data_IF_419213441904
#
_entry.id   IF_419213441904
#
_cell.length_a   1.000
_cell.length_b   1.000
_cell.length_c   1.000
_cell.angle_alpha   90.00
_cell.angle_beta   90.00
_cell.angle_gamma   90.00
#
_symmetry.space_group_name_H-M   'P 1'
#
loop_
_entity.id
_entity.type
_entity.pdbx_description
1 polymer ?
#
# COMPACT_ATOMS: atom_id res chain seq x y z
N UNK A 1 45.20 46.51 8.89
CA UNK A 1 45.91 46.00 8.58
C UNK A 1 45.93 44.92 8.17
N UNK A 2 45.51 44.97 6.53
CA UNK A 2 46.17 44.50 5.47
C UNK A 2 46.06 43.40 5.34
N UNK A 3 46.39 42.78 3.41
CA UNK A 3 46.27 43.38 2.39
C UNK A 3 46.43 41.96 1.32
N UNK A 4 45.55 42.10 0.43
CA UNK A 4 45.86 42.17 -1.20
C UNK A 4 45.13 41.04 -1.65
N UNK A 5 44.24 41.91 -2.43
CA UNK A 5 44.96 42.14 -4.27
C UNK A 5 44.96 40.95 -5.10
N UNK A 6 44.22 41.46 -6.52
CA UNK A 6 44.09 40.53 -7.37
C UNK A 6 45.70 40.74 -8.07
N UNK A 7 45.69 40.41 -9.40
CA UNK A 7 44.87 40.92 -10.64
C UNK A 7 44.86 39.73 -11.87
N UNK A 8 44.40 39.89 -12.91
CA UNK A 8 44.00 39.23 -14.31
C UNK A 8 44.79 39.45 -15.51
N UNK A 9 44.36 38.29 -16.31
CA UNK A 9 45.12 38.79 -17.73
C UNK A 9 44.85 37.33 -18.23
N UNK A 10 43.54 37.68 -19.90
CA UNK A 10 44.02 38.43 -20.58
C UNK A 10 44.18 37.71 -21.61
N UNK A 11 43.56 37.68 -22.81
CA UNK A 11 43.95 37.42 -24.75
C UNK A 11 42.86 36.80 -25.33
N UNK A 12 42.53 36.52 -26.39
CA UNK A 12 42.32 37.10 -27.90
C UNK A 12 42.65 35.38 -28.31
N UNK A 13 42.33 34.89 -29.24
CA UNK A 13 41.38 35.43 -30.24
C UNK A 13 41.05 34.39 -31.46
N UNK A 14 40.34 34.42 -32.63
CA UNK A 14 40.21 34.27 -33.91
C UNK A 14 40.61 32.88 -34.53
N UNK A 15 39.60 32.37 -35.54
CA UNK A 15 39.50 32.04 -36.99
C UNK A 15 39.59 30.51 -37.09
N UNK A 16 38.72 30.18 -37.36
CA UNK A 16 38.15 29.27 -38.16
C UNK A 16 38.94 29.02 -39.99
N UNK A 17 39.24 28.49 -40.53
CA UNK A 17 39.10 28.68 -42.23
C UNK A 17 38.57 27.51 -43.21
N UNK A 18 37.73 28.35 -43.93
CA UNK A 18 37.00 27.96 -45.07
C UNK A 18 38.02 27.60 -45.72
N UNK A 19 37.89 26.03 -46.62
CA UNK A 19 38.49 25.45 -47.52
C UNK A 19 36.78 25.23 -48.35
N UNK A 20 37.25 25.68 -49.72
CA UNK A 20 35.85 25.20 -50.90
C UNK A 20 36.93 24.03 -51.42
N UNK A 21 35.85 23.04 -52.10
CA UNK A 21 36.38 22.37 -53.53
C UNK A 21 35.55 20.96 -54.12
N UNK A 22 34.57 21.27 -54.65
CA UNK A 22 34.50 20.76 -56.36
C UNK A 22 34.10 18.99 -56.06
N UNK A 23 33.03 18.04 -56.33
CA UNK A 23 32.23 17.83 -57.29
C UNK A 23 32.19 16.85 -58.06
N UNK A 24 30.85 16.29 -58.72
CA UNK A 24 30.13 15.29 -59.26
C UNK A 24 29.80 14.45 -58.93
N UNK A 25 28.34 13.59 -58.77
CA UNK A 25 26.90 13.93 -60.00
C UNK A 25 26.40 12.85 -60.02
N UNK A 26 25.37 12.74 -59.81
CA UNK A 26 24.66 11.38 -60.10
C UNK A 26 24.23 10.87 -59.28
N UNK A 27 22.71 9.91 -59.22
CA UNK A 27 21.69 10.57 -59.54
C UNK A 27 20.19 10.58 -58.53
N UNK A 28 19.19 11.15 -57.96
CA UNK A 28 18.39 10.97 -57.57
C UNK A 28 17.56 9.80 -57.44
N UNK A 29 17.52 9.06 -56.20
CA UNK A 29 16.32 8.06 -55.82
C UNK A 29 15.44 8.31 -54.97
N UNK A 30 14.55 8.27 -55.25
CA UNK A 30 13.00 8.62 -53.92
C UNK A 30 13.36 7.22 -53.45
N UNK A 31 13.85 7.86 -51.76
CA UNK A 31 13.46 7.10 -50.55
C UNK A 31 12.57 7.57 -49.68
N UNK A 32 11.25 6.92 -50.02
CA UNK A 32 10.26 7.38 -48.53
C UNK A 32 10.75 8.15 -47.50
N UNK A 33 10.22 9.24 -47.35
CA UNK A 33 10.94 10.02 -45.66
C UNK A 33 9.75 8.84 -44.75
N UNK A 34 10.50 8.31 -44.26
CA UNK A 34 10.31 7.57 -43.02
C UNK A 34 9.71 8.62 -42.30
N UNK A 35 8.52 8.17 -41.03
CA UNK A 35 8.10 9.01 -40.50
C UNK A 35 9.04 9.44 -39.74
N UNK A 36 9.45 10.33 -39.00
CA UNK A 36 10.50 11.04 -37.95
C UNK A 36 10.26 10.05 -36.73
N UNK A 37 11.30 9.75 -36.16
CA UNK A 37 10.57 8.98 -34.88
C UNK A 37 10.89 9.65 -33.71
N UNK A 38 9.50 9.85 -33.32
CA UNK A 38 9.34 10.21 -32.05
C UNK A 38 9.95 9.78 -31.31
N UNK A 39 11.15 9.95 -30.38
CA UNK A 39 11.80 9.92 -29.59
C UNK A 39 11.05 10.81 -28.30
N UNK A 40 10.25 9.94 -28.01
CA UNK A 40 9.87 10.31 -26.49
C UNK A 40 11.19 10.76 -25.82
N UNK A 41 11.73 11.56 -25.20
CA UNK A 41 12.37 11.78 -24.29
C UNK A 41 11.79 11.26 -23.15
N UNK A 42 12.18 9.70 -22.84
CA UNK A 42 11.65 9.15 -21.95
C UNK A 42 11.99 10.15 -20.42
N UNK A 43 11.03 10.13 -19.80
CA UNK A 43 11.60 10.39 -18.20
C UNK A 43 13.03 10.12 -17.68
N UNK A 44 13.74 10.95 -17.38
CA UNK A 44 14.91 11.12 -16.45
C UNK A 44 14.61 10.30 -15.07
N UNK A 45 14.92 8.77 -15.21
CA UNK A 45 14.84 8.05 -14.41
C UNK A 45 16.27 7.63 -13.68
N UNK A 46 16.38 7.85 -12.39
CA UNK A 46 17.78 7.56 -11.05
C UNK A 46 17.24 5.86 -11.11
N UNK A 47 18.33 5.31 -11.52
CA UNK A 47 18.65 4.22 -10.88
C UNK A 47 19.25 4.35 -9.52
N UNK A 48 19.10 3.50 -8.39
CA UNK A 48 19.18 3.17 -6.87
C UNK A 48 19.36 1.97 -6.45
N UNK A 49 20.35 1.37 -5.48
CA UNK A 49 20.32 0.32 -5.21
C UNK A 49 19.02 0.19 -4.44
N UNK A 50 18.36 1.07 -3.62
CA UNK A 50 17.23 0.96 -2.46
C UNK A 50 16.15 1.03 -2.98
N UNK A 51 15.53 0.83 -4.57
CA UNK A 51 14.53 0.91 -5.05
C UNK A 51 13.95 -0.48 -5.07
N UNK A 52 12.62 -0.51 -3.93
CA UNK A 52 11.93 -1.79 -4.82
C UNK A 52 11.62 -2.81 -5.89
N UNK A 53 11.61 -1.59 -6.89
CA UNK A 53 11.22 -2.79 -8.29
C UNK A 53 12.53 -1.76 -9.36
N UNK A 54 12.41 -2.38 -10.69
CA UNK A 54 13.05 -2.09 -11.72
C UNK A 54 12.32 -0.76 -12.26
N UNK A 55 13.16 0.20 -12.63
CA UNK A 55 12.84 1.36 -13.72
C UNK A 55 11.77 0.76 -14.37
N UNK A 56 11.96 0.02 -15.58
CA UNK A 56 10.90 -0.59 -16.04
C UNK A 56 9.39 -0.93 -15.41
N UNK A 57 9.39 -0.93 -14.18
CA UNK A 57 8.23 -1.31 -13.62
C UNK A 57 7.75 -0.04 -12.91
N UNK A 58 8.54 0.98 -13.13
CA UNK A 58 7.93 2.19 -12.68
C UNK A 58 7.62 3.21 -13.93
N UNK A 59 8.60 2.89 -14.96
CA UNK A 59 8.06 3.31 -16.38
C UNK A 59 5.93 2.35 -16.41
N UNK A 60 6.28 1.06 -16.02
CA UNK A 60 4.64 -0.02 -16.56
C UNK A 60 3.67 1.12 -15.40
N UNK A 61 3.90 1.61 -14.55
CA UNK A 61 3.12 1.70 -13.37
C UNK A 61 2.43 2.95 -13.66
N UNK A 62 3.35 4.18 -14.06
CA UNK A 62 3.41 5.65 -14.76
C UNK A 62 2.01 5.79 -15.94
N UNK A 63 2.95 4.93 -16.83
CA UNK A 63 2.26 4.68 -18.25
C UNK A 63 0.44 4.06 -18.05
N UNK A 64 0.60 3.52 -17.28
CA UNK A 64 -1.04 2.34 -16.65
C UNK A 64 -1.55 3.99 -16.22
N UNK A 65 -1.48 4.78 -15.07
CA UNK A 65 -1.66 6.18 -14.09
C UNK A 65 -2.14 7.05 -15.00
N UNK A 66 -1.01 7.48 -16.63
CA UNK A 66 -1.75 8.17 -17.61
C UNK A 66 -2.75 7.56 -18.38
N UNK A 67 -2.85 6.22 -18.93
CA UNK A 67 -3.94 5.52 -19.56
C UNK A 67 -5.31 5.89 -18.62
N UNK A 68 -5.55 5.98 -17.65
CA UNK A 68 -6.62 5.98 -16.50
C UNK A 68 -6.73 7.75 -16.58
N UNK A 69 -5.87 8.96 -16.27
CA UNK A 69 -5.97 10.19 -16.55
C UNK A 69 -6.34 10.53 -18.25
N UNK A 70 -5.67 9.98 -19.33
CA UNK A 70 -6.50 10.81 -20.15
C UNK A 70 -7.74 10.12 -20.52
N UNK A 71 -8.14 9.08 -20.10
CA UNK A 71 -10.05 8.52 -19.69
C UNK A 71 -10.68 9.26 -19.02
N UNK A 72 -10.42 10.22 -18.22
CA UNK A 72 -10.72 11.10 -17.60
C UNK A 72 -10.57 12.34 -17.52
N UNK A 73 -10.05 12.77 -19.05
CA UNK A 73 -9.62 14.13 -19.19
C UNK A 73 -8.81 14.72 -18.17
N UNK A 74 -7.34 14.46 -17.79
CA UNK A 74 -7.39 15.09 -16.73
C UNK A 74 -5.62 15.49 -16.69
N UNK A 75 -5.29 15.92 -16.68
CA UNK A 75 -3.71 16.71 -17.48
C UNK A 75 -2.78 16.46 -16.65
N UNK A 76 -3.06 17.01 -15.16
CA UNK A 76 -2.37 16.50 -14.16
C UNK A 76 -2.99 16.25 -12.90
N UNK A 77 -2.46 15.33 -12.08
CA UNK A 77 -2.68 14.21 -11.24
C UNK A 77 -1.59 15.22 -9.93
N UNK A 78 -2.38 15.17 -8.91
CA UNK A 78 -1.84 15.73 -7.31
C UNK A 78 -2.30 14.79 -6.99
N UNK A 79 -0.85 14.15 -6.38
CA UNK A 79 -0.91 12.23 -5.82
C UNK A 79 -0.46 12.81 -4.27
N UNK A 80 -1.10 12.67 -2.79
CA UNK A 80 -0.80 13.10 -1.84
C UNK A 80 -0.18 11.79 -0.77
N UNK A 81 -1.25 10.93 -0.75
CA UNK A 81 -0.75 9.50 -0.71
C UNK A 81 -0.12 9.16 -0.48
N UNK A 82 0.25 8.58 0.81
CA UNK A 82 1.61 8.35 0.93
C UNK A 82 1.65 6.34 -0.15
N UNK A 83 1.24 5.69 0.05
CA UNK A 83 0.95 4.63 -0.46
C UNK A 83 1.58 5.21 -2.05
N UNK A 84 0.53 5.67 -2.46
CA UNK A 84 0.55 6.02 -4.00
C UNK A 84 1.58 6.54 -4.35
N UNK A 85 2.25 7.77 -3.41
CA UNK A 85 3.80 8.13 -3.94
C UNK A 85 4.71 6.96 -3.66
N UNK A 86 4.85 6.59 -3.00
CA UNK A 86 5.54 5.28 -2.94
C UNK A 86 5.35 4.03 -4.64
N UNK A 87 4.09 4.02 -4.28
CA UNK A 87 3.78 2.89 -5.36
C UNK A 87 4.39 3.39 -6.79
N UNK A 88 4.49 4.88 -7.15
CA UNK A 88 4.81 5.44 -8.56
C UNK A 88 6.34 5.75 -7.98
N UNK A 89 6.88 5.98 -7.31
CA UNK A 89 8.30 6.23 -7.27
C UNK A 89 9.43 5.82 -6.66
N UNK A 90 9.13 5.05 -5.74
CA UNK A 90 10.17 4.13 -4.87
C UNK A 90 9.79 4.80 -3.74
N UNK A 91 9.71 6.20 -3.61
CA UNK A 91 9.71 7.19 -2.47
C UNK A 91 9.09 7.07 -1.06
N UNK A 92 10.07 6.38 -0.10
CA UNK A 92 9.41 6.36 1.44
C UNK A 92 9.93 6.55 2.67
N UNK A 93 8.93 7.45 3.56
CA UNK A 93 9.44 8.18 4.57
C UNK A 93 8.50 8.12 5.69
N UNK A 94 8.93 8.07 7.31
CA UNK A 94 7.86 8.45 8.36
C UNK A 94 6.95 10.02 8.19
N UNK A 95 7.93 10.90 7.83
CA UNK A 95 7.82 12.32 7.52
C UNK A 95 6.77 12.91 6.50
N UNK A 96 5.45 11.88 6.16
CA UNK A 96 4.55 12.11 5.37
C UNK A 96 3.45 12.50 6.59
N UNK A 97 3.31 12.88 7.46
CA UNK A 97 2.46 13.90 8.58
C UNK A 97 2.50 15.52 7.71
N UNK A 98 3.91 15.89 7.34
CA UNK A 98 4.03 17.01 7.12
C UNK A 98 3.72 16.66 5.45
N UNK A 99 3.11 18.24 4.64
CA UNK A 99 2.79 18.25 3.39
C UNK A 99 3.79 18.50 2.44
N UNK A 100 3.32 17.31 1.59
CA UNK A 100 3.75 16.31 0.48
C UNK A 100 2.84 16.48 -0.76
N UNK A 101 3.18 16.66 -1.87
CA UNK A 101 2.69 16.30 -3.43
C UNK A 101 3.35 15.53 -4.56
N UNK A 102 2.87 14.61 -5.12
CA UNK A 102 3.66 14.07 -6.37
C UNK A 102 2.99 15.00 -7.21
N UNK A 103 3.50 15.30 -8.43
CA UNK A 103 2.61 15.93 -9.46
C UNK A 103 3.21 15.27 -10.57
N UNK A 104 1.85 14.08 -11.22
CA UNK A 104 2.25 13.63 -12.26
C UNK A 104 1.51 14.45 -13.46
N UNK A 105 2.10 15.42 -14.51
CA UNK A 105 1.59 15.98 -15.90
C UNK A 105 1.21 14.73 -16.86
N UNK A 106 0.29 14.67 -17.46
CA UNK A 106 -0.25 13.51 -18.96
C UNK A 106 1.28 13.27 -19.66
N UNK A 107 1.93 14.39 -19.86
CA UNK A 107 3.08 14.13 -20.33
C UNK A 107 4.55 15.17 -19.56
N UNK A 108 5.28 14.67 -19.75
CA UNK A 108 6.49 15.00 -19.43
C UNK A 108 7.24 13.97 -17.87
N UNK A 109 7.80 15.17 -16.89
CA UNK A 109 8.49 14.04 -15.91
C UNK A 109 7.52 14.60 -14.58
N UNK A 110 7.34 13.36 -13.54
CA UNK A 110 6.72 13.66 -12.21
C UNK A 110 7.46 14.60 -11.79
N UNK A 111 7.08 15.48 -10.82
CA UNK A 111 7.78 16.68 -9.82
C UNK A 111 7.20 15.98 -8.35
N UNK A 112 7.99 15.61 -7.29
CA UNK A 112 7.88 15.32 -5.92
C UNK A 112 7.84 16.89 -5.38
N UNK A 113 7.15 17.49 -4.60
CA UNK A 113 7.19 18.24 -3.48
C UNK A 113 7.23 18.15 -1.93
N UNK A 114 8.36 17.88 -1.23
CA UNK A 114 7.86 17.39 0.05
C UNK A 114 8.97 18.52 1.22
N UNK A 115 9.21 18.49 2.37
CA UNK A 115 9.87 18.90 3.10
C UNK A 115 11.33 19.19 3.01
N UNK A 116 12.07 20.16 3.64
CA UNK A 116 13.64 19.85 2.84
C UNK A 116 14.23 19.09 3.70
N UNK A 117 13.76 18.80 4.81
CA UNK A 117 14.43 17.83 5.91
C UNK A 117 14.44 16.05 4.82
N UNK A 118 13.17 16.11 3.90
CA UNK A 118 12.81 15.03 3.27
C UNK A 118 13.69 14.70 2.07
N UNK A 119 14.40 15.92 1.54
CA UNK A 119 15.05 15.79 0.30
C UNK A 119 16.04 14.69 -0.23
N UNK A 120 16.38 14.42 1.24
CA UNK A 120 17.93 13.20 0.74
C UNK A 120 16.92 11.57 0.81
N UNK A 121 15.81 11.82 1.23
CA UNK A 121 14.74 10.45 1.07
C UNK A 121 13.96 10.71 -0.53
N UNK A 122 14.03 11.20 -1.28
CA UNK A 122 13.76 11.45 -2.91
C UNK A 122 15.24 11.24 -3.39
N UNK A 123 16.35 11.83 -2.78
CA UNK A 123 17.45 11.38 -3.92
C UNK A 123 18.16 9.81 -3.56
N UNK A 124 17.59 9.57 -2.37
CA UNK A 124 18.03 8.06 -1.88
C UNK A 124 17.26 6.52 -2.13
N UNK A 125 15.71 7.37 -1.89
CA UNK A 125 14.67 6.02 -1.60
C UNK A 125 13.83 6.46 -3.07
N UNK A 126 13.99 7.20 -4.44
CA UNK A 126 13.22 7.20 -5.06
C UNK A 126 14.17 7.55 -6.34
N UNK A 127 13.73 6.87 -7.61
CA UNK A 127 14.23 7.34 -8.99
C UNK A 127 13.91 8.84 -9.43
N UNK A 128 13.33 9.42 -8.62
CA UNK A 128 12.93 11.00 -8.89
C UNK A 128 14.12 11.54 -9.50
N UNK A 129 14.55 12.09 -10.40
CA UNK A 129 15.28 13.77 -10.72
C UNK A 129 14.96 14.77 -10.33
N UNK A 130 13.35 15.22 -10.36
CA UNK A 130 12.32 16.21 -10.64
C UNK A 130 11.92 16.24 -8.64
N UNK A 131 12.16 17.13 -7.93
CA UNK A 131 11.53 17.39 -6.78
C UNK A 131 12.17 18.60 -6.58
N UNK A 132 10.68 19.35 -5.58
CA UNK A 132 11.19 20.57 -4.76
C UNK A 132 11.03 20.85 -3.29
N UNK A 133 11.41 21.32 -2.67
CA UNK A 133 11.01 21.42 -1.11
C UNK A 133 10.59 22.63 -0.68
N UNK A 134 10.02 22.64 0.67
CA UNK A 134 9.86 23.73 1.62
C UNK A 134 10.44 23.46 2.66
N UNK A 135 10.79 24.76 3.43
CA UNK A 135 11.25 25.03 4.71
C UNK A 135 10.17 25.42 5.65
N UNK A 136 10.89 25.29 7.27
CA UNK A 136 9.35 26.46 7.97
C UNK A 136 9.28 27.76 7.83
N UNK A 137 9.76 28.28 6.89
CA UNK A 137 9.40 29.63 6.48
C UNK A 137 8.88 29.99 5.04
N UNK A 138 8.42 28.99 4.42
CA UNK A 138 7.82 28.73 3.12
C UNK A 138 6.30 28.19 3.83
N UNK A 139 5.43 28.96 3.00
CA UNK A 139 4.16 28.18 2.51
C UNK A 139 4.59 27.13 2.04
N UNK A 140 3.70 25.97 1.90
CA UNK A 140 3.61 25.06 1.20
C UNK A 140 2.86 24.83 -0.38
N UNK A 141 1.94 25.43 0.52
CA UNK A 141 0.75 26.01 -0.90
C UNK A 141 1.51 27.18 -1.94
N UNK A 142 1.77 28.17 -1.36
CA UNK A 142 2.61 28.75 -2.33
C UNK A 142 3.99 28.01 -3.41
N UNK A 143 4.68 27.20 -2.96
CA UNK A 143 5.74 26.37 -3.40
C UNK A 143 5.10 25.16 -4.26
N UNK A 144 3.99 24.86 -3.88
CA UNK A 144 2.59 23.89 -4.87
C UNK A 144 2.41 24.90 -5.67
N UNK A 145 1.99 26.00 -5.75
CA UNK A 145 0.83 26.87 -7.20
C UNK A 145 2.68 27.10 -7.95
N UNK A 146 3.72 27.15 -7.50
CA UNK A 146 4.78 27.14 -8.26
C UNK A 146 5.25 26.36 -9.15
N UNK A 147 4.84 24.79 -8.05
CA UNK A 147 5.36 23.29 -9.08
C UNK A 147 4.39 23.11 -9.88
N UNK A 148 3.05 23.60 -9.72
CA UNK A 148 2.24 23.14 -10.48
C UNK A 148 2.54 24.48 -12.05
N UNK A 149 2.78 25.27 -11.68
CA UNK A 149 2.81 26.30 -13.12
C UNK A 149 4.42 25.84 -13.63
N UNK A 150 4.83 25.12 -12.86
CA UNK A 150 6.96 24.38 -13.39
C UNK A 150 6.12 23.03 -14.35
N UNK A 151 5.34 22.24 -13.90
CA UNK A 151 4.86 20.88 -14.71
C UNK A 151 3.75 21.44 -15.88
N UNK A 152 3.21 22.97 -15.77
CA UNK A 152 2.46 23.28 -16.58
C UNK A 152 1.12 23.32 -16.99
N UNK A 153 0.51 23.42 -15.43
CA UNK A 153 -0.94 22.87 -15.32
C UNK A 153 -1.35 24.41 -15.32
N UNK A 154 -0.88 25.34 -15.25
CA UNK A 154 -1.91 26.38 -14.90
C UNK A 154 -3.16 26.53 -16.26
N UNK A 155 -4.21 26.76 -15.83
CA UNK A 155 -5.81 26.55 -16.83
C UNK A 155 -6.04 25.05 -17.25
N UNK A 156 -5.17 23.97 -16.76
CA UNK A 156 -5.73 22.90 -16.77
C UNK A 156 -6.65 21.86 -15.85
N UNK A 157 -7.01 20.66 -16.49
CA UNK A 157 -7.86 19.98 -15.52
C UNK A 157 -6.45 19.18 -14.50
N UNK A 158 -6.73 19.34 -13.40
CA UNK A 158 -6.26 18.89 -12.36
C UNK A 158 -7.02 18.28 -11.34
N UNK A 159 -6.44 16.84 -11.02
CA UNK A 159 -7.05 15.80 -9.99
C UNK A 159 -6.37 15.87 -8.53
N UNK A 160 -7.37 16.06 -7.60
CA UNK A 160 -6.59 15.33 -6.23
C UNK A 160 -7.31 13.87 -5.43
N UNK A 161 -6.67 13.91 -4.67
CA UNK A 161 -6.93 12.45 -3.99
C UNK A 161 -7.82 12.80 -3.04
N UNK A 162 -9.25 13.10 -3.09
CA UNK A 162 -10.53 13.22 -2.42
C UNK A 162 -11.16 12.05 -1.57
N UNK A 163 -10.57 11.31 -1.36
CA UNK A 163 -10.96 10.10 -0.71
C UNK A 163 -9.51 9.60 0.26
N UNK A 164 -8.27 10.57 -0.01
CA UNK A 164 -7.28 10.09 0.51
C UNK A 164 -6.75 10.53 1.93
N UNK A 165 -6.38 10.02 2.69
CA UNK A 165 -5.99 10.48 4.17
C UNK A 165 -4.81 11.50 3.26
N UNK A 166 -4.77 12.34 4.89
CA UNK A 166 -3.14 13.48 4.46
C UNK A 166 -3.28 14.46 3.70
N UNK A 167 -4.49 14.43 3.05
CA UNK A 167 -5.00 16.08 2.31
C UNK A 167 -5.97 16.59 3.08
N UNK A 168 -5.47 17.40 4.18
CA UNK A 168 -6.98 18.30 4.46
C UNK A 168 -7.43 18.95 4.02
N UNK A 169 -8.80 19.27 3.93
CA UNK A 169 -9.60 20.26 3.22
C UNK A 169 -9.01 21.58 3.32
N UNK A 170 -8.64 21.89 4.22
CA UNK A 170 -8.18 23.27 4.25
C UNK A 170 -7.24 23.65 3.35
N UNK A 171 -5.82 22.76 2.58
CA UNK A 171 -5.11 22.54 1.74
C UNK A 171 -6.06 22.79 0.62
N UNK A 172 -6.74 22.09 0.61
CA UNK A 172 -8.18 22.36 -0.74
C UNK A 172 -8.14 23.55 -1.05
N UNK A 173 -9.27 23.80 0.17
CA UNK A 173 -9.46 25.47 -0.09
C UNK A 173 -8.43 26.53 -0.49
N UNK A 174 -7.33 26.59 0.26
CA UNK A 174 -6.22 27.17 -0.47
C UNK A 174 -5.87 27.21 -1.19
N UNK A 175 -5.76 25.76 -2.13
CA UNK A 175 -4.97 25.57 -3.60
C UNK A 175 -6.04 25.99 -4.30
N UNK A 176 -7.63 26.00 -3.92
CA UNK A 176 -8.61 26.64 -4.96
C UNK A 176 -8.57 28.24 -5.06
N UNK A 177 -8.36 28.62 -4.05
CA UNK A 177 -8.27 30.15 -3.62
C UNK A 177 -6.90 30.65 -4.31
N UNK A 178 -5.84 30.31 -4.68
CA UNK A 178 -4.14 30.37 -5.26
C UNK A 178 -4.71 30.43 -6.68
N UNK A 179 -5.08 29.04 -6.87
CA UNK A 179 -5.57 28.79 -8.18
C UNK A 179 -6.90 28.77 -9.09
N UNK A 180 -7.64 29.80 -8.93
CA UNK A 180 -9.16 29.99 -9.48
C UNK A 180 -9.74 29.49 -10.83
N UNK A 181 -8.42 29.32 -11.69
CA UNK A 181 -8.62 29.27 -13.60
C UNK A 181 -8.15 27.45 -13.40
N UNK A 182 -8.28 26.78 -12.46
CA UNK A 182 -7.88 25.77 -12.64
C UNK A 182 -8.92 25.13 -12.79
N UNK A 183 -9.36 24.00 -13.12
CA UNK A 183 -10.58 23.32 -13.00
C UNK A 183 -10.12 21.84 -11.97
N UNK A 184 -10.38 21.81 -11.17
CA UNK A 184 -10.10 20.83 -10.20
C UNK A 184 -10.97 19.64 -9.93
N UNK A 185 -10.75 18.27 -10.33
CA UNK A 185 -12.00 17.23 -10.26
C UNK A 185 -11.59 15.84 -8.70
N UNK A 186 -11.83 15.26 -8.86
CA UNK A 186 -11.88 14.28 -8.09
C UNK A 186 -10.92 13.12 -9.03
N UNK A 187 -9.40 12.52 -8.59
CA UNK A 187 -8.54 11.81 -8.89
C UNK A 187 -8.81 10.65 -8.47
N UNK A 188 -8.83 10.03 -7.14
CA UNK A 188 -9.43 8.80 -6.19
C UNK A 188 -9.29 7.85 -7.13
N UNK A 189 -8.95 6.74 -7.09
CA UNK A 189 -9.27 5.21 -8.00
C UNK A 189 -7.87 5.05 -9.49
N UNK A 190 -7.06 6.20 -9.46
CA UNK A 190 -6.69 6.99 -10.50
C UNK A 190 -5.43 5.63 -10.38
N UNK A 191 -4.25 5.90 -8.90
CA UNK A 191 -3.26 4.93 -8.89
C UNK A 191 -3.47 3.86 -8.31
N UNK A 192 -4.96 3.66 -7.60
CA UNK A 192 -5.33 2.53 -6.95
C UNK A 192 -5.59 1.55 -8.29
N UNK A 193 -6.63 1.97 -9.23
CA UNK A 193 -6.82 1.06 -10.44
C UNK A 193 -5.83 0.29 -11.36
N UNK A 194 -4.48 0.70 -10.54
CA UNK A 194 -3.05 0.04 -11.07
C UNK A 194 -2.98 -0.77 -10.24
N UNK A 195 -2.54 -0.55 -9.00
CA UNK A 195 -2.31 -1.03 -7.76
C UNK A 195 -3.42 -2.25 -7.38
N UNK A 196 -4.75 -2.62 -7.46
CA UNK A 196 -5.54 -3.46 -7.14
C UNK A 196 -5.07 -4.97 -7.90
N UNK A 197 -3.86 -5.14 -9.32
CA UNK A 197 -3.67 -6.32 -9.63
C UNK A 197 -2.22 -5.66 -9.53
N UNK A 198 -1.76 -7.04 -8.74
CA UNK A 198 -0.41 -6.99 -7.99
C UNK A 198 0.75 -7.06 -9.30
N UNK A 199 1.76 -6.81 -9.63
CA UNK A 199 3.13 -7.11 -10.18
C UNK A 199 3.69 -8.72 -9.80
N UNK A 200 4.66 -9.69 -10.53
CA UNK A 200 5.29 -10.76 -9.74
C UNK A 200 5.81 -10.31 -8.67
N UNK A 201 6.46 -9.15 -8.76
CA UNK A 201 7.15 -8.45 -7.64
C UNK A 201 6.68 -8.39 -6.61
N UNK A 202 5.55 -7.70 -6.74
CA UNK A 202 4.36 -7.68 -5.73
C UNK A 202 4.48 -8.55 -4.80
N UNK A 203 3.66 -9.92 -5.48
CA UNK A 203 3.16 -10.99 -4.88
C UNK A 203 5.00 -11.35 -3.88
N UNK A 204 5.57 -11.35 -4.80
CA UNK A 204 7.14 -11.25 -4.10
C UNK A 204 7.23 -11.22 -2.89
N UNK A 205 7.38 -9.78 -2.49
CA UNK A 205 7.27 -8.86 -1.37
C UNK A 205 5.65 -9.41 -0.39
N UNK A 206 4.58 -9.62 -1.04
CA UNK A 206 3.77 -9.87 0.06
C UNK A 206 4.01 -11.56 0.47
N UNK A 207 4.90 -12.40 -0.02
CA UNK A 207 4.95 -13.80 0.40
C UNK A 207 6.14 -13.69 1.53
N UNK A 208 7.54 -12.85 0.87
CA UNK A 208 8.24 -12.47 2.41
C UNK A 208 7.16 -11.65 3.53
N UNK A 209 6.39 -11.26 3.61
CA UNK A 209 5.86 -10.18 4.62
C UNK A 209 4.60 -11.48 5.47
N UNK A 210 3.67 -12.24 4.45
CA UNK A 210 2.95 -13.43 4.74
C UNK A 210 4.03 -14.47 5.86
N UNK A 211 5.40 -14.52 5.25
CA UNK A 211 6.73 -15.34 6.44
C UNK A 211 6.52 -14.85 7.43
N UNK A 212 6.66 -13.12 7.39
CA UNK A 212 7.26 -12.65 8.35
C UNK A 212 5.86 -12.48 9.41
N UNK A 213 4.71 -12.31 9.53
CA UNK A 213 3.18 -12.39 9.74
C UNK A 213 3.05 -14.16 10.65
N UNK A 214 3.57 -15.16 9.47
CA UNK A 214 3.34 -16.76 9.83
C UNK A 214 4.63 -16.59 11.47
N UNK A 215 5.88 -16.03 11.42
CA UNK A 215 6.38 -15.98 12.48
C UNK A 215 6.11 -15.37 13.44
N UNK A 216 5.68 -14.43 13.78
CA UNK A 216 4.75 -13.48 14.31
C UNK A 216 3.56 -14.18 15.24
N UNK A 217 3.42 -15.07 14.40
CA UNK A 217 1.90 -15.65 15.38
C UNK A 217 2.27 -16.71 16.10
N UNK A 218 3.76 -17.53 15.36
CA UNK A 218 3.74 -18.48 16.21
C UNK A 218 4.24 -17.91 17.55
N UNK A 219 5.45 -16.78 17.98
CA UNK A 219 6.42 -16.04 18.60
C UNK A 219 4.83 -15.83 19.58
N UNK A 220 3.74 -15.60 19.23
CA UNK A 220 2.38 -14.98 20.16
C UNK A 220 1.82 -16.14 20.99
N UNK A 221 1.68 -17.38 20.01
CA UNK A 221 1.10 -18.28 20.82
C UNK A 221 2.41 -19.06 21.86
N UNK A 222 3.61 -19.11 21.04
CA UNK A 222 4.70 -20.04 22.33
C UNK A 222 4.53 -19.25 23.49
N UNK A 223 4.11 -17.88 23.19
CA UNK A 223 4.56 -16.85 24.40
C UNK A 223 3.44 -17.01 25.14
N UNK A 224 1.97 -16.86 24.66
CA UNK A 224 0.65 -16.21 25.48
C UNK A 224 0.43 -18.01 26.60
N UNK A 225 0.07 -17.39 27.30
CA UNK A 225 -0.48 -18.31 28.80
C UNK A 225 -0.93 -17.40 30.30
N UNK A 226 -1.69 -18.14 31.27
CA UNK A 226 -1.69 -17.52 32.09
C UNK A 226 -0.68 -16.43 33.09
N UNK A 227 -0.97 -15.49 33.57
CA UNK A 227 0.10 -14.60 34.07
C UNK A 227 1.58 -13.86 33.18
N UNK A 228 0.98 -14.11 31.77
CA UNK A 228 1.81 -13.29 30.80
C UNK A 228 1.06 -12.00 30.54
N UNK A 229 1.48 -11.02 30.38
CA UNK A 229 0.70 -9.60 30.13
C UNK A 229 0.19 -9.57 28.24
N UNK A 230 -1.14 -9.09 27.76
CA UNK A 230 -0.76 -8.32 26.62
C UNK A 230 -0.02 -8.11 25.83
N UNK A 231 1.01 -6.97 26.67
CA UNK A 231 2.54 -6.63 26.54
C UNK A 231 3.45 -7.52 25.48
N UNK A 232 3.40 -8.42 26.84
CA UNK A 232 4.46 -9.49 26.55
C UNK A 232 4.42 -9.96 25.22
N UNK A 233 2.82 -10.51 25.31
CA UNK A 233 2.54 -11.67 23.69
C UNK A 233 2.80 -10.49 22.60
N UNK A 234 1.96 -8.78 22.90
CA UNK A 234 2.69 -8.33 21.47
C UNK A 234 4.32 -7.78 21.15
N UNK A 235 5.22 -7.90 22.18
CA UNK A 235 6.46 -7.73 22.24
C UNK A 235 7.16 -9.13 21.46
N UNK A 236 6.41 -10.37 21.82
CA UNK A 236 6.72 -11.33 21.03
C UNK A 236 6.27 -11.63 19.50
N UNK A 237 5.05 -10.82 19.16
CA UNK A 237 4.64 -10.58 18.07
C UNK A 237 5.58 -9.56 16.88
N UNK A 238 6.16 -9.00 17.53
CA UNK A 238 6.96 -7.85 17.21
C UNK A 238 8.38 -8.55 17.15
N UNK A 239 8.97 -8.99 17.88
CA UNK A 239 10.18 -10.03 17.80
C UNK A 239 10.31 -10.83 16.75
N UNK A 240 8.93 -11.42 16.54
CA UNK A 240 9.31 -12.67 15.33
C UNK A 240 8.73 -11.71 14.30
N UNK A 241 8.02 -10.90 13.84
CA UNK A 241 7.87 -10.40 12.77
C UNK A 241 9.06 -9.59 12.63
N UNK A 242 9.81 -8.87 13.18
CA UNK A 242 10.82 -8.38 12.99
C UNK A 242 12.37 -8.80 12.63
N UNK A 243 12.44 -10.50 12.83
CA UNK A 243 13.23 -11.03 13.10
C UNK A 243 12.97 -12.10 11.60
N UNK A 244 11.84 -11.34 10.81
CA UNK A 244 11.58 -12.81 9.77
C UNK A 244 11.76 -11.22 8.76
N UNK A 245 12.81 -9.97 8.90
CA UNK A 245 12.66 -8.55 7.80
C UNK A 245 11.44 -8.38 7.84
N UNK A 246 10.83 -8.12 8.83
CA UNK A 246 9.22 -7.33 8.35
C UNK A 246 9.81 -5.86 8.89
N UNK A 247 9.12 -4.82 7.78
CA UNK A 247 9.50 -3.22 8.38
C UNK A 247 7.97 -3.16 9.39
N UNK A 248 7.66 -1.83 9.59
CA UNK A 248 6.84 -1.53 10.38
C UNK A 248 5.34 -1.56 9.95
N UNK A 249 4.37 -2.33 10.37
CA UNK A 249 3.31 -2.19 9.41
C UNK A 249 2.31 -1.43 9.79
N UNK A 250 1.37 -1.17 8.49
CA UNK A 250 0.58 -0.33 8.76
C UNK A 250 -0.35 -0.13 10.22
N UNK A 251 -0.91 -0.68 10.47
CA UNK A 251 -1.35 -0.93 12.28
C UNK A 251 -0.55 -1.72 13.01
N UNK A 252 -0.72 -1.46 14.46
CA UNK A 252 -0.12 -2.19 15.22
C UNK A 252 -0.67 -3.14 15.60
N UNK A 253 -0.28 -4.01 16.23
CA UNK A 253 -0.90 -5.79 16.26
C UNK A 253 -2.02 -5.40 17.26
N UNK A 254 -3.67 -6.53 16.56
CA UNK A 254 -4.42 -6.37 17.88
C UNK A 254 -4.46 -7.33 18.46
N UNK A 255 -3.74 -7.25 19.80
CA UNK A 255 -3.05 -8.32 20.74
C UNK A 255 -4.87 -8.31 22.03
N UNK A 256 -5.58 -8.98 22.27
CA UNK A 256 -6.38 -8.76 23.20
C UNK A 256 -7.14 -9.95 23.50
N UNK A 257 -7.38 -10.42 25.24
CA UNK A 257 -7.74 -10.94 26.05
C UNK A 257 -8.46 -11.37 26.68
N UNK A 258 -9.48 -12.36 27.37
CA UNK A 258 -10.81 -12.16 27.83
C UNK A 258 -11.84 -11.94 27.46
N UNK A 259 -12.56 -10.95 27.93
CA UNK A 259 -13.57 -10.00 27.44
C UNK A 259 -13.12 -8.92 26.28
N UNK A 260 -11.89 -8.56 27.02
CA UNK A 260 -11.68 -7.15 25.55
C UNK A 260 -11.34 -7.77 24.55
N UNK A 261 -11.56 -9.48 24.01
CA UNK A 261 -11.44 -9.90 22.47
C UNK A 261 -12.85 -9.26 22.06
N UNK A 262 -13.76 -9.43 22.65
CA UNK A 262 -14.80 -8.58 21.94
C UNK A 262 -15.01 -6.87 21.42
N UNK A 263 -13.53 -6.17 21.79
CA UNK A 263 -13.61 -4.89 21.20
C UNK A 263 -12.88 -5.21 20.05
N UNK A 264 -13.39 -4.24 18.95
CA UNK A 264 -12.96 -4.42 17.48
C UNK A 264 -11.77 -3.13 17.52
N UNK A 265 -11.21 -4.13 16.60
CA UNK A 265 -9.96 -2.87 16.49
C UNK A 265 -9.33 -2.49 18.09
N UNK A 266 -9.22 -3.16 18.99
CA UNK A 266 -8.58 -3.05 20.12
C UNK A 266 -7.36 -3.42 20.19
N UNK A 267 -6.22 -3.00 20.88
CA UNK A 267 -4.60 -3.46 20.69
C UNK A 267 -4.71 -3.80 22.40
N UNK A 268 -3.06 -4.34 22.73
CA UNK A 268 -3.14 -4.29 24.06
C UNK A 268 -3.00 -3.43 24.93
N UNK A 269 -3.49 -3.92 26.43
CA UNK A 269 -3.53 -2.71 27.15
C UNK A 269 -2.85 -3.37 29.52
N UNK A 270 -1.81 -4.22 28.61
CA UNK A 270 -1.35 -4.71 29.85
C UNK A 270 -2.33 -5.52 30.94
N UNK A 271 -3.46 -6.26 30.25
CA UNK A 271 -4.01 -7.09 30.94
C UNK A 271 -3.30 -8.07 30.93
N UNK A 272 -2.88 -9.22 32.33
CA UNK A 272 -2.72 -10.45 32.35
C UNK A 272 -3.53 -11.45 31.90
N UNK A 273 -3.20 -12.07 30.98
CA UNK A 273 -3.81 -13.78 30.14
C UNK A 273 -4.02 -14.55 31.64
N UNK A 274 -5.17 -15.45 31.58
CA UNK A 274 -5.88 -16.26 32.94
C UNK A 274 -6.81 -17.24 32.13
N UNK A 275 -6.87 -18.32 32.79
CA UNK A 275 -7.69 -19.79 32.65
C UNK A 275 -8.68 -19.34 32.20
N UNK A 276 -9.57 -19.29 31.07
CA UNK A 276 -10.90 -19.46 30.32
C UNK A 276 -10.70 -18.39 29.15
N UNK A 277 -9.85 -17.23 29.16
CA UNK A 277 -9.32 -16.45 28.25
C UNK A 277 -9.64 -17.15 26.93
N UNK A 278 -10.39 -16.35 25.96
CA UNK A 278 -9.57 -16.42 24.45
C UNK A 278 -8.67 -15.14 24.02
N UNK A 279 -7.96 -15.48 23.56
CA UNK A 279 -6.57 -14.81 23.24
C UNK A 279 -6.82 -14.81 21.43
N UNK A 280 -7.26 -13.16 21.12
CA UNK A 280 -7.70 -12.61 19.79
C UNK A 280 -6.21 -12.22 19.63
N UNK A 281 -5.96 -12.51 18.26
CA UNK A 281 -4.69 -12.49 17.70
C UNK A 281 -4.90 -12.05 16.36
N UNK A 282 -4.47 -10.60 15.68
CA UNK A 282 -4.61 -10.09 14.44
C UNK A 282 -3.45 -9.10 14.15
N UNK A 283 -2.82 -9.32 13.01
CA UNK A 283 -1.42 -8.54 12.61
C UNK A 283 -1.02 -9.02 11.55
N UNK A 284 0.14 -7.79 10.59
CA UNK A 284 0.30 -8.06 9.48
C UNK A 284 2.38 -8.00 9.59
N UNK A 285 2.23 -9.07 8.64
CA UNK A 285 3.95 -8.73 8.43
C UNK A 285 4.30 -7.77 7.13
N UNK A 286 5.13 -6.81 6.95
CA UNK A 286 5.58 -5.94 6.09
C UNK A 286 7.07 -5.97 5.52
N UNK A 287 7.00 -5.46 3.98
CA UNK A 287 8.27 -5.99 3.81
C UNK A 287 8.33 -5.18 2.23
N UNK A 288 9.20 -4.45 2.08
CA UNK A 288 8.97 -2.92 1.10
C UNK A 288 7.78 -2.41 1.09
N UNK A 289 6.94 -1.95 2.07
CA UNK A 289 5.83 -1.48 2.57
C UNK A 289 4.30 -2.48 1.63
N UNK A 290 4.99 -3.43 1.31
CA UNK A 290 3.90 -4.95 0.98
C UNK A 290 3.54 -5.55 2.54
N UNK A 291 1.80 -5.76 2.43
CA UNK A 291 1.42 -6.37 3.43
C UNK A 291 0.85 -7.68 3.03
N UNK A 292 1.01 -8.55 4.57
CA UNK A 292 0.31 -9.81 4.67
C UNK A 292 0.14 -10.45 5.69
N UNK A 293 -1.27 -10.43 6.10
CA UNK A 293 -2.24 -10.33 7.80
C UNK A 293 -2.90 -11.82 7.79
N UNK A 294 -2.67 -11.72 9.18
CA UNK A 294 -3.08 -13.30 9.43
C UNK A 294 -3.87 -13.14 10.87
N UNK A 295 -5.01 -13.34 11.22
CA UNK A 295 -5.62 -13.49 12.29
C UNK A 295 -5.81 -14.94 13.06
N UNK A 296 -5.74 -15.45 14.28
CA UNK A 296 -5.89 -16.74 14.90
C UNK A 296 -6.84 -16.18 16.23
N UNK A 297 -7.21 -17.38 16.60
CA UNK A 297 -7.97 -17.17 17.96
C UNK A 297 -7.43 -18.37 18.94
N UNK A 298 -6.66 -18.46 20.42
CA UNK A 298 -6.81 -19.20 21.35
C UNK A 298 -7.86 -19.41 21.94
N UNK A 299 -7.64 -20.40 22.90
CA UNK A 299 -8.11 -20.58 24.21
C UNK A 299 -7.10 -20.83 25.39
N UNK A 300 -7.31 -20.26 26.66
CA UNK A 300 -6.12 -20.81 28.18
C UNK A 300 -7.70 -21.60 28.73
N UNK A 301 -6.70 -22.90 28.44
CA UNK A 301 -7.99 -24.57 29.20
C UNK A 301 -8.69 -24.73 28.16
N UNK A 302 -9.98 -25.50 28.80
CA UNK A 302 -10.55 -26.03 28.56
C UNK A 302 -11.86 -25.12 27.75
N UNK A 303 -12.16 -25.14 26.10
CA UNK A 303 -13.21 -23.95 25.95
C UNK A 303 -14.52 -24.11 25.71
N UNK A 304 -15.58 -23.58 26.22
CA UNK A 304 -17.07 -23.89 26.31
C UNK A 304 -17.16 -24.19 24.72
N UNK A 305 -18.39 -25.08 24.45
CA UNK A 305 -18.91 -25.59 23.21
C UNK A 305 -19.20 -24.33 22.45
N UNK A 306 -19.52 -22.98 23.15
CA UNK A 306 -20.00 -22.22 22.36
C UNK A 306 -18.88 -21.17 21.30
N UNK A 307 -18.00 -21.34 22.10
CA UNK A 307 -16.19 -20.76 21.51
C UNK A 307 -16.12 -21.94 20.62
N UNK A 308 -16.21 -23.08 20.57
CA UNK A 308 -16.09 -24.17 19.69
C UNK A 308 -17.00 -24.39 18.33
N UNK A 309 -18.47 -24.18 18.57
CA UNK A 309 -18.97 -24.08 17.61
C UNK A 309 -18.65 -23.00 16.84
N UNK A 310 -18.64 -21.38 17.13
CA UNK A 310 -18.27 -20.60 16.20
C UNK A 310 -16.75 -20.68 15.66
N UNK A 311 -16.11 -21.17 16.15
CA UNK A 311 -14.42 -21.47 15.75
C UNK A 311 -14.85 -22.46 14.18
N UNK A 312 -15.50 -23.78 14.46
CA UNK A 312 -16.05 -24.41 13.27
C UNK A 312 -16.66 -23.36 12.13
N UNK A 313 -17.62 -22.71 12.71
CA UNK A 313 -18.28 -21.39 11.70
C UNK A 313 -17.51 -20.90 10.73
N UNK A 314 -16.19 -20.48 11.61
CA UNK A 314 -16.07 -19.16 10.62
C UNK A 314 -15.25 -19.73 10.01
N UNK A 315 -13.98 -20.98 10.49
CA UNK A 315 -13.25 -21.98 9.56
C UNK A 315 -13.73 -22.38 8.16
N UNK A 316 -15.13 -23.12 8.41
CA UNK A 316 -15.84 -23.61 7.13
C UNK A 316 -16.30 -22.11 6.42
N UNK A 317 -16.16 -21.24 6.91
CA UNK A 317 -16.68 -19.94 6.28
C UNK A 317 -15.79 -19.60 5.50
N UNK A 318 -14.69 -19.55 5.77
CA UNK A 318 -13.21 -19.34 5.30
C UNK A 318 -12.63 -20.09 4.64
N UNK A 319 -12.82 -21.56 4.33
CA UNK A 319 -13.17 -22.44 3.30
C UNK A 319 -13.61 -22.29 1.96
N UNK A 320 -14.71 -21.95 3.00
CA UNK A 320 -15.91 -21.92 1.27
C UNK A 320 -15.95 -20.72 0.94
N UNK A 321 -15.46 -19.45 1.29
CA UNK A 321 -14.57 -18.07 0.37
C UNK A 321 -13.46 -18.70 -0.46
N UNK A 322 -12.43 -19.15 0.25
CA UNK A 322 -11.30 -19.76 -0.70
C UNK A 322 -11.77 -20.62 -1.47
N UNK A 323 -12.53 -21.69 -1.41
CA UNK A 323 -12.73 -22.70 -2.66
C UNK A 323 -13.48 -22.14 -3.63
N UNK A 324 -14.08 -20.89 -3.24
CA UNK A 324 -14.62 -19.91 -4.08
C UNK A 324 -13.74 -19.20 -5.07
N UNK A 325 -12.86 -18.25 -4.88
CA UNK A 325 -11.73 -17.70 -5.39
C UNK A 325 -10.93 -18.10 -6.55
N UNK A 326 -11.40 -17.30 -7.84
CA UNK A 326 -11.03 -17.46 -8.89
C UNK A 326 -10.93 -16.83 -9.59
N UNK A 327 -10.13 -16.46 -11.01
CA UNK A 327 -11.05 -15.32 -12.02
C UNK A 327 -11.97 -15.44 -12.14
N UNK A 328 -12.40 -14.60 -12.90
CA UNK A 328 -14.12 -14.26 -13.15
C UNK A 328 -15.16 -14.74 -12.13
N UNK A 329 -15.10 -15.23 -11.26
CA UNK A 329 -15.97 -15.25 -10.46
C UNK A 329 -15.98 -13.24 -9.66
N UNK A 330 -17.28 -12.55 -9.16
CA UNK A 330 -17.40 -11.57 -8.59
C UNK A 330 -17.07 -11.29 -7.01
N UNK A 331 -16.91 -10.61 -6.51
CA UNK A 331 -16.47 -9.59 -5.23
C UNK A 331 -17.91 -10.35 -4.28
N UNK A 332 -19.14 -10.55 -4.45
CA UNK A 332 -19.88 -10.85 -3.68
C UNK A 332 -20.56 -12.26 -3.75
N UNK A 333 -19.68 -13.27 -4.61
CA UNK A 333 -19.85 -14.21 -4.78
C UNK A 333 -19.15 -15.15 -3.97
N UNK A 334 -18.01 -14.29 -3.58
CA UNK A 334 -16.76 -14.98 -2.65
C UNK A 334 -17.80 -14.73 -1.18
N UNK A 335 -18.33 -13.29 -0.67
CA UNK A 335 -19.00 -13.40 0.00
C UNK A 335 -20.24 -14.00 0.71
N UNK A 336 -21.23 -13.93 -0.61
CA UNK A 336 -21.84 -15.05 -0.33
C UNK A 336 -21.55 -16.56 0.00
N UNK A 337 -20.67 -17.19 -0.51
CA UNK A 337 -19.74 -18.42 -0.02
C UNK A 337 -19.64 -19.13 1.47
N UNK A 338 -19.29 -17.58 1.41
CA UNK A 338 -18.68 -17.29 3.58
C UNK A 338 -19.67 -17.08 4.16
N UNK A 339 -20.85 -16.26 3.67
CA UNK A 339 -21.98 -15.86 4.77
C UNK A 339 -22.74 -16.95 4.58
N UNK A 340 -22.77 -17.76 3.67
CA UNK A 340 -24.37 -18.92 3.85
C UNK A 340 -23.69 -19.83 4.20
N UNK A 341 -22.60 -19.70 4.38
CA UNK A 341 -21.79 -21.15 5.57
C UNK A 341 -21.92 -20.41 7.29
N UNK A 342 -21.56 -19.48 7.49
CA UNK A 342 -22.03 -19.23 8.55
C UNK A 342 -22.86 -19.38 9.36
N UNK A 343 -24.44 -18.60 8.28
CA UNK A 343 -26.30 -18.74 8.31
C UNK A 343 -26.22 -20.30 8.78
N UNK A 344 -25.95 -21.36 7.72
CA UNK A 344 -26.26 -22.64 8.18
C UNK A 344 -25.31 -23.49 9.17
N UNK A 345 -24.62 -22.59 10.09
CA UNK A 345 -24.20 -23.24 11.17
C UNK A 345 -25.00 -22.44 12.74
N UNK A 346 -26.14 -21.48 11.65
CA UNK A 346 -26.83 -20.39 12.71
C UNK A 346 -26.64 -19.44 13.65
N UNK A 347 -25.46 -19.22 12.50
CA UNK A 347 -24.64 -17.70 12.57
C UNK A 347 -25.47 -16.47 11.52
N UNK A 348 -26.11 -15.42 11.50
CA UNK A 348 -26.77 -14.73 10.81
C UNK A 348 -25.87 -13.63 10.85
N UNK A 349 -25.66 -13.09 12.44
CA UNK A 349 -25.06 -12.24 12.76
C UNK A 349 -23.68 -11.11 11.94
N UNK A 350 -23.00 -12.07 11.12
CA UNK A 350 -21.94 -11.68 10.39
C UNK A 350 -22.14 -10.14 9.49
N UNK A 351 -21.80 -9.10 10.53
CA UNK A 351 -21.94 -7.70 10.08
C UNK A 351 -20.72 -7.03 9.13
N UNK A 352 -19.93 -7.60 8.80
CA UNK A 352 -18.49 -6.91 8.16
C UNK A 352 -18.45 -7.98 6.90
N UNK A 353 -17.70 -7.50 6.52
CA UNK A 353 -17.05 -8.05 4.81
C UNK A 353 -16.40 -9.32 4.86
N UNK A 354 -16.33 -9.71 3.56
CA UNK A 354 -15.58 -11.54 4.07
C UNK A 354 -14.21 -11.40 3.61
N UNK A 355 -13.88 -10.06 3.25
CA UNK A 355 -12.03 -9.53 3.09
C UNK A 355 -12.19 -8.27 2.29
N UNK A 356 -10.75 -8.28 2.24
CA UNK A 356 -10.77 -6.64 1.61
C UNK A 356 -9.13 -7.04 0.78
N UNK A 357 -8.96 -5.87 -0.17
CA UNK A 357 -7.49 -6.28 -1.01
C UNK A 357 -6.78 -5.36 0.19
N UNK A 358 -5.34 -6.08 -0.47
CA UNK A 358 -4.27 -5.81 0.68
C UNK A 358 -2.89 -5.55 -0.31
N UNK A 359 -1.45 -4.99 0.17
CA UNK A 359 -0.73 -4.34 -0.76
C UNK A 359 0.18 -3.54 0.10
N UNK A 360 0.50 -2.42 -0.68
CA UNK A 360 1.07 -1.57 0.03
C UNK A 360 0.39 -0.72 1.22
N UNK A 361 1.42 -0.91 2.21
CA UNK A 361 0.73 0.25 3.73
C UNK A 361 1.71 1.00 4.14
N UNK A 362 0.57 2.38 4.55
CA UNK A 362 1.30 3.12 5.47
C UNK A 362 0.48 3.38 6.93
N UNK A 363 0.36 4.11 8.37
CA UNK A 363 -0.09 4.23 9.30
C UNK A 363 -1.52 4.96 8.11
N UNK A 364 -2.84 4.45 8.51
CA UNK A 364 -2.94 4.18 10.11
C UNK A 364 -3.72 2.81 9.27
N UNK A 365 -3.37 2.04 8.27
CA UNK A 365 -4.07 0.51 8.09
C UNK A 365 -3.02 -0.13 7.65
N UNK A 366 -3.24 -1.67 7.04
CA UNK A 366 -2.46 -2.50 6.35
C UNK A 366 -3.56 -2.73 5.29
N UNK A 367 -4.86 -2.67 5.23
CA UNK A 367 -6.06 -2.94 4.06
C UNK A 367 -5.77 -1.60 2.92
N UNK A 368 -6.44 -2.47 1.62
CA UNK A 368 -6.66 -1.67 0.35
C UNK A 368 -7.86 -1.87 0.67
N UNK A 369 -8.50 -1.08 1.38
CA UNK A 369 -10.38 -1.62 1.55
C UNK A 369 -11.06 -0.08 0.65
N UNK A 370 -10.58 0.84 0.98
CA UNK A 370 -10.44 1.74 -0.04
C UNK A 370 -10.75 1.57 -1.81
N UNK A 371 -9.78 0.19 -1.51
CA UNK A 371 -9.80 0.04 -3.27
C UNK A 371 -10.65 -1.32 -3.45
N UNK A 372 -10.87 -2.53 -2.72
CA UNK A 372 -11.62 -3.15 -3.34
C UNK A 372 -12.36 -3.88 -1.95
N UNK A 373 -13.23 -4.37 -1.49
CA UNK A 373 -13.61 -5.38 -0.98
C UNK A 373 -14.17 -6.74 -1.27
N UNK A 374 -14.32 -7.84 -0.69
CA UNK A 374 -14.82 -8.87 -1.04
C UNK A 374 -16.90 -8.67 -0.26
N UNK A 375 -17.72 -7.91 -0.48
CA UNK A 375 -18.66 -7.74 -0.16
C UNK A 375 -20.22 -8.54 -0.61
N UNK A 376 -21.34 -8.20 -0.34
CA UNK A 376 -22.07 -8.48 -0.45
C UNK A 376 -23.00 -8.12 -1.44
N UNK A 377 -23.62 -8.41 -2.85
CA UNK A 377 -24.39 -8.03 -3.80
C UNK A 377 -22.88 -7.50 -5.31
N UNK A 378 -21.56 -7.37 -4.43
CA UNK A 378 -20.48 -6.39 -4.98
C UNK A 378 -20.32 -7.36 -6.59
N UNK A 379 -20.68 -6.92 -7.67
CA UNK A 379 -20.63 -7.00 -9.01
C UNK A 379 -18.83 -6.95 -9.77
N UNK A 380 -18.15 -7.22 -9.18
CA UNK A 380 -16.68 -6.43 -8.99
C UNK A 380 -15.93 -8.06 -9.54
N UNK A 381 -15.65 -7.94 -10.53
CA UNK A 381 -14.92 -9.20 -11.20
C UNK A 381 -13.88 -9.64 -10.37
N UNK A 382 -12.86 -10.81 -10.11
CA UNK A 382 -12.00 -10.62 -10.08
C UNK A 382 -10.76 -11.34 -10.73
N UNK A 383 -10.00 -10.59 -10.82
CA UNK A 383 -8.97 -10.81 -11.69
C UNK A 383 -7.59 -11.46 -11.50
N UNK A 384 -7.12 -12.62 -12.08
CA UNK A 384 -5.57 -12.96 -11.58
C UNK A 384 -4.51 -11.68 -10.94
N UNK A 385 -3.83 -12.49 -9.86
CA UNK A 385 -2.51 -11.25 -8.98
C UNK A 385 -3.23 -9.93 -8.21
N UNK A 386 -4.73 -9.87 -7.97
CA UNK A 386 -5.45 -9.86 -7.24
C UNK A 386 -5.19 -10.41 -5.45
N UNK A 387 -4.92 -9.86 -4.54
CA UNK A 387 -4.48 -10.31 -3.34
C UNK A 387 -5.77 -9.88 -2.38
N UNK A 388 -6.14 -10.23 -1.35
CA UNK A 388 -6.77 -10.05 -0.46
C UNK A 388 -6.68 -10.80 0.72
N UNK A 389 -7.18 -10.32 2.40
CA UNK A 389 -7.13 -10.36 3.35
C UNK A 389 -8.74 -10.84 3.52
N UNK A 390 -8.65 -12.37 3.72
CA UNK A 390 -9.99 -13.05 3.96
C UNK A 390 -10.16 -12.87 5.61
N UNK A 391 -11.34 -12.13 6.10
CA UNK A 391 -11.26 -12.06 7.79
C UNK A 391 -12.59 -12.42 8.44
N UNK A 392 -12.84 -13.53 7.98
CA UNK A 392 -14.69 -14.06 8.81
C UNK A 392 -14.30 -14.11 10.54
N UNK A 393 -14.95 -13.62 10.69
CA UNK A 393 -15.39 -13.18 12.42
C UNK A 393 -16.61 -13.51 12.92
N UNK A 394 -16.55 -14.09 14.14
CA UNK A 394 -18.10 -14.16 15.14
C UNK A 394 -17.66 -13.56 16.78
N UNK A 395 -18.70 -12.94 16.94
CA UNK A 395 -18.93 -12.45 18.40
C UNK A 395 -18.85 -13.63 18.97
N UNK A 396 -18.50 -14.21 20.35
CA UNK A 396 -19.18 -15.11 21.62
C UNK A 396 -19.59 -14.42 22.31
N UNK A 397 -21.11 -14.08 22.41
CA UNK A 397 -21.58 -12.99 23.79
C UNK A 397 -21.65 -14.04 25.03
N UNK A 398 -21.55 -15.09 25.29
CA UNK A 398 -21.02 -15.51 26.54
C UNK A 398 -20.14 -15.51 27.26
N UNK A 399 -19.01 -14.47 26.22
CA UNK A 399 -17.85 -14.30 27.01
C UNK A 399 -17.57 -13.44 26.87
N UNK A 400 -17.97 -12.29 25.85
CA UNK A 400 -18.19 -10.93 25.49
C UNK A 400 -16.87 -11.13 24.98
N UNK A 401 -16.58 -12.12 23.49
CA UNK A 401 -15.70 -12.32 23.16
C UNK A 401 -15.41 -11.89 21.82
N UNK A 402 -14.36 -12.94 21.03
CA UNK A 402 -14.56 -13.02 19.51
C UNK A 402 -13.59 -13.72 18.86
N UNK A 403 -13.64 -14.66 17.85
CA UNK A 403 -12.69 -15.40 17.48
C UNK A 403 -13.04 -15.36 15.73
N UNK A 404 -11.69 -15.45 15.33
CA UNK A 404 -11.68 -15.06 13.53
C UNK A 404 -10.67 -16.12 13.18
N UNK A 405 -10.67 -16.63 12.41
CA UNK A 405 -9.56 -16.64 11.47
C UNK A 405 -9.67 -15.92 10.16
N UNK A 406 -8.43 -16.05 9.82
CA UNK A 406 -7.75 -15.49 8.12
C UNK A 406 -6.90 -15.65 7.37
N UNK A 407 -7.08 -15.41 6.12
CA UNK A 407 -5.70 -15.80 5.21
C UNK A 407 -5.53 -14.55 4.35
N UNK A 408 -4.48 -14.50 3.77
CA UNK A 408 -3.73 -13.42 3.02
C UNK A 408 -3.85 -14.79 1.74
N UNK A 409 -4.85 -14.27 0.66
CA UNK A 409 -4.83 -15.41 -1.16
C UNK A 409 -4.47 -14.35 -2.05
N UNK A 410 -3.93 -14.72 -2.99
CA UNK A 410 -3.84 -14.59 -4.75
C UNK A 410 -4.82 -14.78 -5.11
N UNK A 411 -5.35 -14.07 -5.86
CA UNK A 411 -6.54 -15.18 -6.70
C UNK A 411 -5.58 -15.32 -8.42
N UNK A 412 -5.63 -16.48 -8.56
CA UNK A 412 -5.01 -16.91 -10.22
C UNK A 412 -6.40 -17.36 -10.73
N UNK A 413 -5.91 -17.88 -11.96
CA UNK A 413 -7.15 -18.28 -13.22
C UNK A 413 -7.84 -19.16 -12.82
N UNK A 414 -7.37 -20.04 -11.95
CA UNK A 414 -8.23 -21.64 -11.79
C UNK A 414 -8.73 -21.53 -10.22
N UNK A 415 -8.22 -20.68 -9.29
CA UNK A 415 -8.09 -20.68 -7.78
C UNK A 415 -7.40 -19.84 -6.91
N UNK A 416 -7.27 -19.48 -6.17
CA UNK A 416 -6.37 -18.65 -5.35
C UNK A 416 -5.36 -19.54 -4.32
N UNK A 417 -3.48 -18.98 -4.54
CA UNK A 417 -2.57 -19.26 -3.49
C UNK A 417 -2.80 -18.60 -2.34
N UNK A 418 -3.26 -19.36 -0.79
CA UNK A 418 -2.96 -18.97 0.20
C UNK A 418 -1.53 -18.66 0.97
N UNK A 419 -1.04 -17.70 1.13
CA UNK A 419 0.08 -17.27 1.56
C UNK A 419 0.49 -17.78 3.16
N UNK A 420 -0.54 -17.30 3.54
CA UNK A 420 -0.52 -17.39 5.52
C UNK A 420 -0.93 -18.68 6.06
N UNK A 421 -1.09 -19.94 5.29
CA UNK A 421 -1.08 -20.51 5.79
C UNK A 421 -0.61 -22.21 6.07
N UNK A 422 0.79 -21.80 6.03
CA UNK A 422 1.71 -22.90 6.01
C UNK A 422 2.36 -23.48 7.75
N UNK A 423 1.58 -23.02 8.18
CA UNK A 423 2.85 -22.63 9.77
C UNK A 423 2.25 -22.78 10.89
N UNK A 424 0.62 -21.83 11.18
CA UNK A 424 0.06 -21.99 12.26
C UNK A 424 -1.61 -22.25 11.52
N UNK A 425 -2.01 -23.86 12.16
CA UNK A 425 -3.10 -23.94 11.42
C UNK A 425 -4.52 -23.14 11.83
N UNK A 426 -5.73 -23.32 10.97
CA UNK A 426 -7.08 -22.58 10.73
C UNK A 426 -7.74 -23.22 11.69
N UNK A 427 -7.44 -23.89 13.41
CA UNK A 427 -7.91 -24.12 14.42
C UNK A 427 -7.48 -23.80 15.43
N UNK A 428 -8.86 -23.57 16.65
CA UNK A 428 -8.76 -22.94 18.15
C UNK A 428 -7.55 -23.86 18.64
N UNK A 429 -6.28 -22.93 18.81
CA UNK A 429 -5.28 -22.60 19.56
C UNK A 429 -5.12 -23.03 20.90
N UNK A 430 -4.93 -24.41 21.42
CA UNK A 430 -5.30 -24.65 23.24
C UNK A 430 -4.09 -24.23 23.67
N UNK A 431 -4.23 -23.43 24.60
CA UNK A 431 -2.93 -23.22 25.57
C UNK A 431 -3.41 -23.46 26.69
N UNK A 432 -2.19 -24.24 27.34
CA UNK A 432 -2.28 -24.90 28.59
C UNK A 432 -2.91 -23.95 29.79
N UNK A 433 -3.81 -24.51 30.88
CA UNK A 433 -4.20 -23.95 31.96
C UNK A 433 -3.45 -24.02 32.90
N UNK A 434 -3.53 -23.45 34.11
CA UNK A 434 -2.82 -23.28 34.98
C UNK A 434 -2.99 -24.68 35.84
N UNK A 435 -2.20 -25.39 36.10
CA UNK A 435 -1.93 -26.82 36.51
C UNK A 435 -3.13 -26.31 37.94
N UNK A 436 -3.85 -27.24 38.30
CA UNK A 436 -4.82 -27.16 39.33
C UNK A 436 -4.35 -27.77 40.76
#
# INVERSE_FOLDING_TARGET
MADGAAPAGSGNGTAAPSCAGTGHGSPCTNSAVRPADHHHEGESMRENENLPFTLDEYRTRLARVREGMAAREIDVAMISVPENIYYLTGYTTLGYYMYQTLLVPAEGEPLLLTYREERINVQRLSWLERYTDYDVTQDPIEVTVDALDEVGARGKVTSIEESGYFFPIRTYHRLVAALPQTRWVDGSGLVEAVRLVKSPAEIDYIRLAAGAAMAGMRSALDTARPGVTENEVAAAVYGGTLRHGSEYPGSPPYVISGERSGLPHGTWEGRELRDGDIVFLEFSGCVRRYSAAMMRAAFIGDPPAAVTGRVAAVVDGLEAAIGTIRAGVTSGAVDDACRKTLVSHGFGDFTHETGYSIGVCYPPGWNESHIMNLHPGDETVLRPNMVFHLVPSLIVPELNGHVGFSETVVVTETGCEVLTGKVVPRELQLLPGTLR
#
